data_IF_728040059586
#
_entry.id   IF_728040059586
#
_cell.length_a   1.000
_cell.length_b   1.000
_cell.length_c   1.000
_cell.angle_alpha   90.00
_cell.angle_beta   90.00
_cell.angle_gamma   90.00
#
_symmetry.space_group_name_H-M   'P 1'
#
loop_
_entity.id
_entity.type
_entity.pdbx_description
1 polymer ?
#
# COMPACT_ATOMS: atom_id res chain seq x y z
N UNK A 1 -41.78 -6.65 -21.60
CA UNK A 1 -40.59 -6.51 -20.19
C UNK A 1 -39.58 -7.13 -20.77
N UNK A 2 -38.55 -6.29 -21.72
CA UNK A 2 -36.90 -6.50 -22.66
C UNK A 2 -35.99 -6.61 -21.55
N UNK A 3 -35.67 -7.37 -20.41
CA UNK A 3 -35.00 -7.20 -19.36
C UNK A 3 -33.63 -7.88 -19.99
N UNK A 4 -32.72 -6.28 -20.15
CA UNK A 4 -31.30 -6.04 -20.48
C UNK A 4 -30.40 -6.84 -19.20
N UNK A 5 -30.33 -8.25 -19.50
CA UNK A 5 -29.34 -8.94 -19.10
C UNK A 5 -27.62 -8.54 -19.46
N UNK A 6 -27.49 -6.76 -18.82
CA UNK A 6 -25.78 -6.67 -19.20
C UNK A 6 -24.99 -7.48 -19.64
N UNK A 7 -24.05 -7.80 -19.65
CA UNK A 7 -22.93 -8.35 -19.61
C UNK A 7 -21.51 -8.33 -18.44
N UNK A 8 -22.18 -8.66 -17.27
CA UNK A 8 -21.80 -8.29 -16.03
C UNK A 8 -20.56 -9.20 -15.82
N UNK A 9 -20.57 -10.61 -16.23
CA UNK A 9 -19.91 -11.71 -16.28
C UNK A 9 -18.18 -11.41 -17.03
N UNK A 10 -18.74 -10.65 -18.16
CA UNK A 10 -17.31 -10.55 -18.67
C UNK A 10 -16.37 -10.00 -18.19
N UNK A 11 -17.04 -8.71 -17.41
CA UNK A 11 -15.99 -7.70 -17.04
C UNK A 11 -15.72 -8.14 -15.63
N UNK A 12 -16.26 -8.81 -14.95
CA UNK A 12 -15.68 -9.67 -13.66
C UNK A 12 -14.98 -10.75 -14.03
N UNK A 13 -14.61 -11.21 -15.10
CA UNK A 13 -13.78 -12.34 -15.57
C UNK A 13 -12.14 -11.57 -15.99
N UNK A 14 -12.67 -10.42 -16.81
CA UNK A 14 -11.29 -9.81 -17.11
C UNK A 14 -10.93 -9.08 -15.80
N UNK A 15 -11.54 -8.49 -14.87
CA UNK A 15 -11.08 -7.59 -13.88
C UNK A 15 -10.60 -9.05 -12.78
N UNK A 16 -10.95 -10.41 -12.85
CA UNK A 16 -10.31 -11.14 -11.94
C UNK A 16 -9.04 -11.74 -12.98
N UNK A 17 -8.72 -11.91 -14.23
CA UNK A 17 -7.69 -11.83 -14.76
C UNK A 17 -7.00 -10.74 -15.01
N UNK A 18 -7.03 -9.75 -14.81
CA UNK A 18 -6.41 -8.46 -14.80
C UNK A 18 -5.57 -8.67 -13.41
N UNK A 19 -6.48 -9.10 -12.22
CA UNK A 19 -6.13 -8.74 -10.74
C UNK A 19 -5.32 -10.05 -10.68
N UNK A 20 -5.15 -11.12 -11.58
CA UNK A 20 -3.97 -12.68 -10.95
C UNK A 20 -2.92 -12.38 -12.02
N UNK A 21 -3.35 -13.46 -13.47
CA UNK A 21 -2.17 -13.12 -14.42
C UNK A 21 -1.22 -12.14 -14.46
N UNK A 22 -1.85 -10.80 -14.84
CA UNK A 22 -1.39 -10.16 -15.30
C UNK A 22 -0.70 -9.26 -14.46
N UNK A 23 -1.08 -9.27 -13.40
CA UNK A 23 -0.46 -8.86 -11.89
C UNK A 23 0.45 -9.73 -11.70
N UNK A 24 0.34 -11.26 -12.03
CA UNK A 24 1.88 -12.36 -11.78
C UNK A 24 2.71 -11.48 -12.90
N UNK A 25 2.49 -11.51 -14.09
CA UNK A 25 3.79 -11.15 -15.15
C UNK A 25 4.24 -9.76 -14.64
N UNK A 26 3.63 -8.71 -14.31
CA UNK A 26 3.99 -7.27 -14.09
C UNK A 26 5.19 -7.69 -12.78
N UNK A 27 4.82 -8.33 -11.95
CA UNK A 27 5.47 -8.62 -10.73
C UNK A 27 7.01 -9.35 -11.38
N UNK A 28 6.79 -10.50 -12.10
CA UNK A 28 7.65 -10.86 -12.47
C UNK A 28 8.65 -10.16 -13.21
N UNK A 29 8.14 -9.56 -14.38
CA UNK A 29 9.14 -7.82 -14.93
C UNK A 29 9.58 -7.26 -14.24
N UNK A 30 9.06 -6.83 -13.38
CA UNK A 30 9.48 -5.85 -12.33
C UNK A 30 11.14 -6.62 -11.65
N UNK A 31 10.80 -7.75 -10.90
CA UNK A 31 11.57 -8.58 -9.99
C UNK A 31 12.23 -8.89 -11.38
N UNK A 32 12.62 -9.24 -12.22
CA UNK A 32 13.53 -9.78 -13.55
C UNK A 32 14.45 -8.16 -13.60
N UNK A 33 13.62 -7.30 -13.42
CA UNK A 33 13.91 -5.94 -14.50
C UNK A 33 15.31 -5.09 -13.43
N UNK A 34 14.51 -5.26 -11.66
CA UNK A 34 15.47 -4.88 -10.25
C UNK A 34 16.36 -5.63 -10.35
N UNK A 35 16.41 -7.06 -10.62
CA UNK A 35 17.14 -7.75 -10.09
C UNK A 35 18.10 -7.52 -11.66
N UNK A 36 18.10 -7.52 -12.62
CA UNK A 36 19.21 -6.88 -13.70
C UNK A 36 19.90 -6.01 -13.67
N UNK A 37 19.33 -5.38 -12.75
CA UNK A 37 19.60 -3.73 -12.77
C UNK A 37 20.79 -3.24 -11.51
N UNK A 38 20.76 -4.69 -10.85
CA UNK A 38 20.98 -4.76 -9.38
C UNK A 38 22.76 -5.28 -9.28
N UNK A 39 23.63 -4.69 -9.63
CA UNK A 39 24.75 -5.19 -9.40
C UNK A 39 25.49 -5.37 -8.37
N UNK A 40 26.00 -6.70 -7.93
CA UNK A 40 26.57 -7.11 -6.71
C UNK A 40 27.52 -6.25 -5.75
N UNK A 41 28.51 -5.42 -6.74
CA UNK A 41 29.52 -4.75 -6.84
C UNK A 41 28.99 -3.18 -6.07
N UNK A 42 28.10 -2.96 -6.91
CA UNK A 42 27.28 -1.36 -6.40
C UNK A 42 26.18 -1.72 -5.25
N UNK A 43 25.84 -3.13 -5.25
CA UNK A 43 24.69 -3.52 -4.10
C UNK A 43 25.33 -3.69 -2.40
N UNK A 44 25.98 -4.44 -2.32
CA UNK A 44 27.66 -4.54 -1.42
C UNK A 44 28.16 -3.42 -0.91
N UNK A 45 27.88 -2.41 -0.67
CA UNK A 45 28.60 -1.35 -0.72
C UNK A 45 28.16 -0.69 0.72
N UNK A 46 28.59 -0.20 1.66
CA UNK A 46 28.82 0.13 2.80
C UNK A 46 27.15 1.00 2.60
N UNK A 47 27.30 2.27 1.89
CA UNK A 47 26.17 3.19 1.57
C UNK A 47 25.11 2.14 1.30
N UNK A 48 24.90 1.48 0.55
CA UNK A 48 23.42 0.43 0.51
C UNK A 48 22.88 0.02 1.89
N UNK A 49 23.96 -0.34 2.40
CA UNK A 49 23.25 -0.96 3.78
C UNK A 49 23.20 0.24 4.54
N UNK A 50 23.41 1.36 4.47
CA UNK A 50 22.69 1.82 5.76
C UNK A 50 21.65 2.83 5.08
N UNK A 51 21.82 2.88 3.54
CA UNK A 51 20.47 3.29 3.26
C UNK A 51 18.69 2.27 3.29
N UNK A 52 19.75 0.79 3.40
CA UNK A 52 18.59 -0.11 3.63
C UNK A 52 18.00 -0.04 5.29
N UNK A 53 19.05 0.26 5.88
CA UNK A 53 18.77 0.56 7.72
C UNK A 53 17.61 1.43 8.03
N UNK A 54 18.10 2.65 7.11
CA UNK A 54 17.33 3.89 7.34
C UNK A 54 16.33 3.75 6.86
N UNK A 55 16.23 3.03 5.47
CA UNK A 55 14.65 2.78 5.23
C UNK A 55 13.98 1.71 6.23
N UNK A 56 14.42 0.87 6.52
CA UNK A 56 13.51 -0.18 7.28
C UNK A 56 13.33 0.57 8.94
N UNK A 57 14.08 1.33 9.36
CA UNK A 57 14.05 2.50 10.41
C UNK A 57 12.41 3.66 9.71
N UNK A 58 12.74 4.24 8.63
CA UNK A 58 11.69 5.26 8.40
C UNK A 58 10.11 4.39 7.94
N UNK A 59 10.32 3.49 7.41
CA UNK A 59 9.00 1.67 7.45
C UNK A 59 8.46 2.20 8.93
N UNK A 60 8.89 2.03 10.09
CA UNK A 60 8.82 1.79 10.98
C UNK A 60 7.72 2.87 11.86
N UNK A 61 8.62 4.11 11.72
CA UNK A 61 8.50 4.89 12.21
C UNK A 61 7.38 5.71 11.05
N UNK A 62 7.12 5.47 10.21
CA UNK A 62 5.76 6.17 8.68
C UNK A 62 4.56 4.96 9.79
N UNK A 63 4.67 3.84 9.98
CA UNK A 63 3.76 2.84 10.31
C UNK A 63 3.16 3.24 11.91
N UNK A 64 4.12 3.40 12.50
CA UNK A 64 3.83 4.09 14.37
C UNK A 64 2.92 5.31 14.31
N UNK A 65 3.60 6.05 13.21
CA UNK A 65 2.95 7.65 13.03
C UNK A 65 1.60 7.63 12.53
N UNK A 66 1.22 6.71 11.19
CA UNK A 66 0.08 6.94 10.80
C UNK A 66 -0.72 6.15 11.58
N UNK A 67 -0.64 5.03 12.73
CA UNK A 67 -1.58 4.54 13.76
C UNK A 67 -1.84 5.53 14.83
N UNK A 68 -0.34 5.99 15.12
CA UNK A 68 -0.97 7.14 16.10
C UNK A 68 -2.06 8.45 15.70
N UNK A 69 -1.61 8.78 14.26
CA UNK A 69 -2.39 9.88 13.98
C UNK A 69 -4.11 9.82 13.65
N UNK A 70 -4.30 8.26 13.09
CA UNK A 70 -6.04 7.93 13.28
C UNK A 70 -6.26 8.33 14.56
N UNK A 71 -5.10 7.74 15.85
CA UNK A 71 -5.69 7.48 17.17
C UNK A 71 -5.87 9.22 17.68
N UNK A 72 -5.28 9.78 17.27
CA UNK A 72 -5.04 11.29 17.25
C UNK A 72 -6.26 11.98 16.74
N UNK A 73 -6.84 11.62 15.49
CA UNK A 73 -8.12 12.14 14.80
C UNK A 73 -8.87 11.51 15.81
N UNK A 74 -9.07 10.46 16.11
CA UNK A 74 -10.14 9.97 17.12
C UNK A 74 -11.02 10.47 18.05
N UNK A 75 -9.97 11.26 18.69
CA UNK A 75 -10.12 11.80 19.80
C UNK A 75 -10.98 12.94 19.11
N UNK A 76 -11.04 13.95 18.65
CA UNK A 76 -11.94 14.78 18.17
C UNK A 76 -13.14 13.96 17.21
N UNK A 77 -13.24 12.64 16.73
CA UNK A 77 -14.54 12.32 15.93
C UNK A 77 -15.28 11.76 17.27
N UNK A 78 -16.70 12.26 16.66
CA UNK A 78 -17.47 11.68 17.48
C UNK A 78 -17.50 10.02 17.84
N UNK A 79 -17.88 9.34 18.67
CA UNK A 79 -18.16 8.04 19.27
C UNK A 79 -18.60 6.90 17.73
N UNK A 80 -19.52 7.74 17.28
CA UNK A 80 -20.44 6.88 15.76
C UNK A 80 -19.38 6.70 14.41
N UNK A 81 -18.12 7.76 14.56
CA UNK A 81 -17.20 7.83 13.25
C UNK A 81 -16.15 7.39 13.62
N UNK A 82 -15.81 6.29 14.40
CA UNK A 82 -14.75 6.24 14.58
C UNK A 82 -13.87 5.69 13.93
N UNK A 83 -12.62 5.91 13.60
CA UNK A 83 -11.97 5.37 12.37
C UNK A 83 -11.03 3.92 13.34
N UNK A 84 -11.02 2.94 12.08
CA UNK A 84 -10.36 1.85 12.93
C UNK A 84 -8.50 2.16 13.13
N UNK A 85 -7.71 2.52 13.85
CA UNK A 85 -6.02 3.05 13.65
C UNK A 85 -5.40 2.17 12.97
N UNK A 86 -5.80 0.89 12.42
CA UNK A 86 -5.21 -0.37 11.41
C UNK A 86 -5.53 0.27 10.23
N UNK A 87 -6.46 1.10 9.82
CA UNK A 87 -6.07 1.71 8.49
C UNK A 87 -5.32 3.19 8.39
N UNK A 88 -4.92 3.58 9.54
CA UNK A 88 -3.52 4.32 9.07
C UNK A 88 -2.49 3.80 8.78
N UNK A 89 -2.12 2.80 9.66
CA UNK A 89 -1.23 1.70 9.23
C UNK A 89 -0.78 1.52 7.68
N UNK A 90 -1.78 1.77 7.04
CA UNK A 90 -2.26 1.55 5.06
C UNK A 90 -1.37 2.95 4.46
N UNK A 91 -1.53 3.91 5.58
CA UNK A 91 -0.88 5.33 4.97
C UNK A 91 0.31 4.73 3.92
N UNK A 92 1.16 3.81 4.89
CA UNK A 92 2.58 3.35 3.82
C UNK A 92 2.90 3.57 2.21
N UNK A 93 3.41 3.33 1.30
CA UNK A 93 3.51 3.23 0.35
C UNK A 93 3.18 2.01 -0.32
N UNK A 94 3.20 0.45 0.62
CA UNK A 94 3.12 -0.36 -0.02
C UNK A 94 1.88 -1.09 -0.50
N UNK A 95 1.65 -0.74 -1.92
CA UNK A 95 0.25 -1.48 -2.53
C UNK A 95 0.50 -2.16 -2.90
N UNK A 96 -0.71 -3.63 -2.78
CA UNK A 96 -1.96 -3.44 -1.60
C UNK A 96 -1.42 -4.30 -0.23
N UNK A 97 -0.20 -4.37 -0.19
CA UNK A 97 0.14 -5.26 0.70
C UNK A 97 -0.03 -4.68 1.89
N UNK A 98 0.41 -3.72 2.62
CA UNK A 98 -0.08 -2.88 3.85
C UNK A 98 -1.53 -2.72 4.04
N UNK A 99 -2.44 -2.52 3.00
CA UNK A 99 -4.13 -2.81 3.07
C UNK A 99 -4.72 -4.13 3.26
N UNK A 100 -4.02 -5.19 2.95
CA UNK A 100 -4.03 -6.29 3.43
C UNK A 100 -3.69 -6.94 4.41
N UNK A 101 -2.49 -6.61 5.02
CA UNK A 101 -1.90 -6.80 6.59
C UNK A 101 -2.88 -6.23 7.75
N UNK A 102 -3.34 -5.14 7.26
CA UNK A 102 -4.33 -4.39 7.91
C UNK A 102 -6.09 -4.95 8.54
N UNK A 103 -6.34 -5.58 7.24
CA UNK A 103 -7.62 -6.24 6.94
C UNK A 103 -7.13 -7.77 7.66
N UNK A 104 -6.47 -8.54 7.51
CA UNK A 104 -5.97 -9.43 8.13
C UNK A 104 -5.84 -9.53 9.90
N UNK A 105 -5.13 -8.41 10.06
CA UNK A 105 -5.39 -8.68 11.71
C UNK A 105 -6.79 -7.62 11.91
N UNK A 106 -7.26 -6.83 11.35
CA UNK A 106 -8.78 -6.46 11.56
C UNK A 106 -9.59 -7.83 11.86
N UNK A 107 -9.62 -8.55 11.07
CA UNK A 107 -10.51 -9.80 10.44
C UNK A 107 -10.11 -10.66 11.78
N UNK A 108 -8.46 -11.19 12.67
CA UNK A 108 -8.45 -11.61 13.45
C UNK A 108 -9.12 -11.48 14.50
N UNK A 109 -9.35 -9.65 15.28
CA UNK A 109 -9.76 -9.18 16.61
C UNK A 109 -11.61 -9.53 16.36
N UNK A 110 -11.49 -9.26 14.92
CA UNK A 110 -13.36 -9.33 14.55
C UNK A 110 -13.61 -9.59 13.22
N UNK A 111 -14.11 -11.22 12.90
CA UNK A 111 -14.51 -11.62 12.04
C UNK A 111 -14.91 -10.47 10.81
N UNK A 112 -15.99 -9.66 11.46
CA UNK A 112 -17.23 -8.75 10.48
C UNK A 112 -16.27 -7.34 10.05
N UNK A 113 -15.80 -7.61 10.63
CA UNK A 113 -14.57 -6.24 10.56
C UNK A 113 -13.49 -6.38 9.21
N UNK A 114 -14.30 -5.94 8.17
CA UNK A 114 -13.74 -5.93 6.73
C UNK A 114 -12.92 -4.68 6.40
N UNK A 115 -11.76 -4.45 6.81
CA UNK A 115 -11.04 -3.27 6.27
C UNK A 115 -10.37 -2.64 5.27
N UNK A 116 -10.74 -3.70 4.17
CA UNK A 116 -9.88 -3.71 2.67
C UNK A 116 -10.07 -2.91 2.27
N UNK A 117 -11.32 -2.89 1.85
CA UNK A 117 -12.09 -1.16 0.83
C UNK A 117 -11.45 0.57 1.37
N UNK A 118 -11.22 -0.12 2.98
CA UNK A 118 -11.06 1.28 3.63
C UNK A 118 -9.71 1.52 3.91
N UNK A 119 -8.70 0.80 3.75
CA UNK A 119 -7.01 0.87 3.92
C UNK A 119 -6.93 1.17 2.61
N UNK A 120 -7.40 0.90 1.61
CA UNK A 120 -6.75 1.09 0.11
C UNK A 120 -6.67 2.57 -0.48
N UNK A 121 -8.15 3.30 0.08
CA UNK A 121 -7.45 4.96 0.02
C UNK A 121 -6.21 5.19 0.67
N UNK A 122 -6.53 5.50 1.87
CA UNK A 122 -4.78 6.19 2.48
C UNK A 122 -3.86 5.63 1.73
N UNK A 123 -3.77 3.88 1.53
CA UNK A 123 -2.43 3.08 0.84
C UNK A 123 -2.41 3.65 -0.18
N UNK A 124 -2.79 3.93 -1.35
CA UNK A 124 -2.88 4.54 -2.61
C UNK A 124 -2.41 6.14 -2.49
N UNK A 125 -3.23 6.99 -1.20
CA UNK A 125 -2.95 8.12 -1.18
C UNK A 125 -0.78 8.31 -0.78
N UNK A 126 -0.81 7.42 0.07
CA UNK A 126 0.82 7.13 0.42
C UNK A 126 1.53 7.27 -0.77
N UNK A 127 1.40 6.04 -2.12
CA UNK A 127 2.07 6.27 -3.14
C UNK A 127 2.11 7.67 -4.40
N UNK A 128 1.41 7.89 -4.06
CA UNK A 128 0.75 9.01 -4.99
C UNK A 128 1.82 10.45 -3.52
N UNK A 129 1.74 10.70 -2.70
CA UNK A 129 1.82 11.12 -2.27
C UNK A 129 3.64 11.11 -1.74
N UNK A 130 4.25 9.77 -1.66
CA UNK A 130 6.13 9.49 -1.51
C UNK A 130 6.55 9.66 -3.21
N UNK A 131 5.85 9.37 -4.43
CA UNK A 131 6.04 9.90 -5.55
C UNK A 131 6.05 11.75 -6.03
N UNK A 132 5.19 12.09 -5.45
CA UNK A 132 5.18 13.55 -5.43
C UNK A 132 6.53 14.08 -4.55
N UNK A 133 6.75 13.80 -3.21
CA UNK A 133 7.60 13.99 -2.35
C UNK A 133 9.11 13.19 -3.09
N UNK A 134 9.51 12.36 -3.13
CA UNK A 134 10.46 12.22 -4.77
C UNK A 134 10.84 13.06 -5.44
N UNK A 135 9.28 13.63 -6.53
CA UNK A 135 9.68 14.42 -7.48
C UNK A 135 10.44 15.57 -7.40
N UNK A 136 9.37 16.17 -6.20
CA UNK A 136 9.65 17.40 -5.57
C UNK A 136 11.00 17.47 -4.93
N UNK A 137 11.57 16.82 -4.69
CA UNK A 137 13.03 16.65 -3.98
C UNK A 137 13.63 16.80 -4.82
N UNK A 138 14.09 15.78 -5.77
CA UNK A 138 15.03 15.49 -7.10
C UNK A 138 14.81 16.70 -7.70
N UNK A 139 13.88 17.54 -7.95
CA UNK A 139 13.79 19.13 -8.71
C UNK A 139 14.13 20.35 -7.69
N UNK A 140 14.61 19.77 -6.68
CA UNK A 140 15.03 20.96 -5.75
C UNK A 140 16.81 20.56 -5.48
N UNK A 141 16.90 19.56 -5.46
CA UNK A 141 18.71 19.06 -5.61
C UNK A 141 19.15 18.96 -7.09
N UNK A 142 18.40 19.07 -8.51
CA UNK A 142 18.94 19.21 -9.42
C UNK A 142 18.95 20.45 -10.28
#
# INVERSE_FOLDING_TARGET
>A
SVTHSFPTRRSSDLAKTAGSALNDVVVVLLGLTVGCSTQASEFLTMNTVFIFLLGAFAFIIASSTGILFVKFMNIFLPRHKKINPLIGNAGVSAVPMCARISNNMGLEYDRHNFLLMHAMGPNVAGVIGSAVAAGALLGFFS
#
